data_IF_157823117084
#
_entry.id   IF_157823117084
#
_cell.length_a   1.000
_cell.length_b   1.000
_cell.length_c   1.000
_cell.angle_alpha   90.00
_cell.angle_beta   90.00
_cell.angle_gamma   90.00
#
_symmetry.space_group_name_H-M   'P 1'
#
loop_
_entity.id
_entity.type
_entity.pdbx_description
1 polymer ?
#
# COMPACT_ATOMS: atom_id res chain seq x y z
N UNK A 1 -6.96 -18.80 -9.13
CA UNK A 1 -5.95 -18.67 -8.79
C UNK A 1 -5.44 -16.55 -8.74
N UNK A 2 -4.97 -16.49 -8.17
CA UNK A 2 -4.30 -14.80 -8.23
C UNK A 2 -3.35 -14.89 -9.07
N UNK A 3 -3.46 -14.02 -10.05
CA UNK A 3 -1.79 -13.63 -10.38
C UNK A 3 -0.97 -12.45 -9.48
N UNK A 4 -0.09 -13.25 -9.26
CA UNK A 4 1.15 -12.28 -8.78
C UNK A 4 2.17 -11.93 -9.24
N UNK A 5 2.06 -10.67 -9.26
CA UNK A 5 3.34 -9.84 -9.90
C UNK A 5 4.51 -9.49 -8.89
N UNK A 6 5.41 -10.66 -9.20
CA UNK A 6 6.69 -10.07 -7.94
C UNK A 6 7.18 -9.36 -8.44
N UNK A 7 8.25 -8.46 -7.77
CA UNK A 7 9.34 -7.50 -8.30
C UNK A 7 10.12 -7.86 -8.18
N UNK A 8 10.35 -8.62 -9.32
CA UNK A 8 11.72 -9.68 -9.50
C UNK A 8 13.18 -8.92 -9.07
N UNK A 9 13.30 -7.68 -9.91
CA UNK A 9 14.22 -6.48 -10.03
C UNK A 9 14.16 -5.62 -8.60
N UNK A 10 15.64 -5.01 -8.34
CA UNK A 10 15.16 -3.39 -7.73
C UNK A 10 14.17 -2.59 -8.08
N UNK A 11 12.85 -2.87 -9.32
CA UNK A 11 12.17 -2.11 -9.52
C UNK A 11 10.62 -2.78 -9.77
N UNK A 12 9.97 -2.19 -9.77
CA UNK A 12 9.03 -1.89 -9.85
C UNK A 12 8.24 -2.26 -11.46
N UNK A 13 7.68 -3.31 -11.67
CA UNK A 13 7.43 -4.24 -13.39
C UNK A 13 6.78 -3.03 -13.95
N UNK A 14 6.93 -2.56 -15.41
CA UNK A 14 6.45 -1.90 -15.85
C UNK A 14 4.86 -2.22 -16.42
N UNK A 15 4.26 -1.10 -16.82
CA UNK A 15 3.08 -1.62 -17.44
C UNK A 15 2.84 -2.99 -18.51
N UNK A 16 3.30 -3.07 -19.52
CA UNK A 16 3.58 -3.91 -20.80
C UNK A 16 4.76 -5.28 -20.23
N UNK A 17 5.27 -5.21 -19.28
CA UNK A 17 6.11 -6.23 -18.12
C UNK A 17 4.89 -7.09 -17.32
N UNK A 18 3.55 -6.64 -17.37
CA UNK A 18 2.77 -7.45 -16.54
C UNK A 18 1.81 -8.36 -17.18
N UNK A 19 2.32 -9.32 -16.83
CA UNK A 19 1.45 -10.62 -17.38
C UNK A 19 0.54 -11.34 -16.37
N UNK A 20 -0.88 -11.42 -17.07
CA UNK A 20 -2.21 -11.36 -15.96
C UNK A 20 -2.46 -13.15 -16.52
N UNK A 21 -2.30 -14.07 -15.73
CA UNK A 21 -2.88 -15.26 -16.09
C UNK A 21 -4.09 -15.89 -16.48
N UNK A 22 -4.08 -16.34 -17.37
CA UNK A 22 -5.85 -16.75 -18.13
C UNK A 22 -6.30 -17.13 -17.32
N UNK A 23 -7.74 -16.43 -17.26
CA UNK A 23 -8.83 -17.14 -16.37
C UNK A 23 -8.54 -16.73 -15.10
N UNK A 24 -7.78 -15.03 -14.86
CA UNK A 24 -7.70 -15.35 -13.54
C UNK A 24 -8.69 -14.68 -13.02
N UNK A 25 -9.25 -14.57 -11.68
CA UNK A 25 -10.14 -13.82 -11.37
C UNK A 25 -9.70 -12.30 -10.64
N UNK A 26 -8.76 -12.39 -10.56
CA UNK A 26 -7.67 -11.15 -10.07
C UNK A 26 -6.77 -10.81 -10.09
N UNK A 27 -5.99 -9.48 -10.79
CA UNK A 27 -4.70 -10.03 -10.29
C UNK A 27 -4.52 -8.56 -8.45
N UNK A 28 -3.27 -9.24 -7.98
CA UNK A 28 -2.87 -8.79 -6.78
C UNK A 28 -1.79 -7.89 -6.78
N UNK A 29 -1.68 -6.46 -6.61
CA UNK A 29 0.02 -6.33 -6.01
C UNK A 29 -0.17 -4.95 -4.70
N UNK A 30 0.64 -5.06 -3.95
CA UNK A 30 1.31 -4.24 -3.06
C UNK A 30 1.65 -3.08 -4.03
N UNK A 31 0.75 -1.59 -3.68
CA UNK A 31 1.64 -0.28 -4.11
C UNK A 31 2.53 -0.02 -3.64
N UNK A 32 3.15 -0.16 -2.51
CA UNK A 32 4.63 0.46 -2.22
C UNK A 32 5.30 -0.99 -0.91
N UNK A 33 5.89 -1.57 -1.94
CA UNK A 33 6.53 -2.63 -0.72
C UNK A 33 7.84 -1.97 0.49
N UNK A 34 7.54 -2.39 1.55
CA UNK A 34 7.80 -1.61 2.14
C UNK A 34 8.96 -1.75 2.94
N UNK A 35 9.86 -3.32 3.02
CA UNK A 35 11.26 -3.84 3.02
C UNK A 35 12.48 -3.15 2.17
N UNK A 36 11.80 -3.08 0.62
CA UNK A 36 13.05 -2.79 -0.84
C UNK A 36 12.92 -1.30 -0.61
N UNK A 37 11.51 -1.00 -0.17
CA UNK A 37 11.04 0.91 -0.55
C UNK A 37 11.05 0.96 -2.46
N UNK A 38 10.31 0.11 -2.59
CA UNK A 38 10.11 0.03 -3.88
C UNK A 38 8.28 0.17 -4.35
N UNK A 39 8.24 1.42 -5.13
CA UNK A 39 6.72 1.59 -5.36
C UNK A 39 6.46 1.85 -6.57
N UNK A 40 5.23 1.10 -6.74
CA UNK A 40 4.24 1.27 -7.95
C UNK A 40 3.89 2.95 -8.05
N UNK A 41 4.62 3.69 -9.06
CA UNK A 41 4.15 4.84 -9.48
C UNK A 41 2.86 5.01 -10.25
N UNK A 42 2.36 4.29 -10.99
CA UNK A 42 1.03 3.82 -12.05
C UNK A 42 0.35 2.82 -11.14
N UNK A 43 -0.84 2.86 -11.70
CA UNK A 43 -1.83 1.56 -11.41
C UNK A 43 -2.02 0.86 -12.15
N UNK A 44 -1.97 -0.35 -12.26
CA UNK A 44 -1.97 -1.42 -13.26
C UNK A 44 -3.23 -1.70 -14.24
N UNK A 45 -3.00 -1.42 -14.94
CA UNK A 45 -4.51 -1.82 -16.32
C UNK A 45 -4.17 -3.05 -16.69
N UNK A 46 -5.49 -3.86 -16.23
CA UNK A 46 -5.85 -4.92 -16.44
C UNK A 46 -7.67 -5.39 -16.53
N UNK A 47 -7.56 -6.50 -17.37
CA UNK A 47 -8.83 -6.61 -17.68
C UNK A 47 -10.16 -7.42 -16.58
N UNK A 48 -9.08 -7.43 -15.16
CA UNK A 48 -9.54 -8.60 -13.85
C UNK A 48 -9.53 -7.07 -13.10
N UNK A 49 -10.46 -7.85 -11.92
CA UNK A 49 -10.53 -6.72 -10.78
C UNK A 49 -8.98 -6.70 -10.49
N UNK A 50 -9.05 -5.39 -9.84
CA UNK A 50 -7.52 -4.80 -9.11
C UNK A 50 -7.40 -4.72 -7.81
N UNK A 51 -6.52 -6.12 -7.20
CA UNK A 51 -6.57 -5.78 -5.55
C UNK A 51 -5.44 -5.28 -5.44
N UNK A 52 -5.54 -4.14 -4.38
CA UNK A 52 -4.39 -3.36 -3.97
C UNK A 52 -4.09 -3.25 -2.12
N UNK A 53 -2.90 -4.05 -1.78
CA UNK A 53 -2.56 -3.65 -0.70
C UNK A 53 -1.77 -2.16 -0.77
N UNK A 54 -2.14 -1.35 -0.08
CA UNK A 54 -1.79 0.18 0.18
C UNK A 54 -1.53 0.28 1.79
N UNK A 55 -1.00 -0.93 2.65
CA UNK A 55 -0.83 -0.52 4.01
C UNK A 55 -0.07 0.34 4.35
N UNK A 56 0.83 0.70 3.55
CA UNK A 56 1.80 1.54 3.96
C UNK A 56 2.20 2.85 3.42
N UNK A 57 1.38 2.91 2.39
CA UNK A 57 0.93 4.59 1.54
C UNK A 57 -0.43 4.76 1.38
N UNK A 58 -1.27 3.93 2.06
CA UNK A 58 -2.74 4.88 2.61
C UNK A 58 -2.80 6.36 2.74
N UNK A 59 -3.41 7.06 2.38
CA UNK A 59 -3.84 8.23 2.54
C UNK A 59 -2.72 9.78 2.16
N UNK A 60 -1.28 8.82 1.67
CA UNK A 60 -0.13 9.24 1.21
C UNK A 60 -0.19 10.36 0.04
N UNK A 61 -1.26 9.87 -0.87
CA UNK A 61 -1.88 10.63 -2.04
C UNK A 61 -3.14 10.17 -2.71
N UNK A 62 -3.76 11.09 -3.44
CA UNK A 62 -4.57 11.19 -4.02
C UNK A 62 -5.12 9.84 -4.72
N UNK A 63 -6.06 8.78 -4.32
CA UNK A 63 -6.43 7.84 -5.83
C UNK A 63 -7.84 7.70 -5.93
N UNK A 64 -8.09 7.28 -6.71
CA UNK A 64 -9.09 6.89 -7.62
C UNK A 64 -9.37 5.72 -7.64
N UNK A 65 -10.48 5.38 -6.20
CA UNK A 65 -10.94 3.77 -5.83
C UNK A 65 -11.74 3.62 -6.71
N UNK A 66 -12.41 4.17 -7.65
CA UNK A 66 -13.17 3.60 -8.56
C UNK A 66 -12.57 2.69 -9.89
N UNK A 67 -11.47 2.44 -9.96
CA UNK A 67 -10.53 1.94 -10.54
C UNK A 67 -10.03 0.33 -9.84
N UNK A 68 -10.31 0.40 -8.71
CA UNK A 68 -9.60 -0.71 -7.57
C UNK A 68 -11.01 -1.43 -7.67
N UNK A 69 -11.01 -2.68 -7.50
CA UNK A 69 -12.44 -4.05 -7.32
C UNK A 69 -11.82 -4.30 -5.83
N UNK A 70 -10.64 -4.40 -5.18
CA UNK A 70 -10.41 -4.25 -3.44
C UNK A 70 -9.45 -3.07 -3.49
N UNK A 71 -9.26 -2.20 -1.89
CA UNK A 71 -7.86 -1.74 -2.05
C UNK A 71 -8.15 -2.19 -0.13
N UNK A 72 -7.28 -2.28 0.72
CA UNK A 72 -7.16 -2.65 1.63
C UNK A 72 -5.68 -2.01 2.14
N UNK A 73 -5.58 -1.61 3.61
CA UNK A 73 -4.67 -0.93 4.35
C UNK A 73 -4.73 -1.20 5.82
N UNK A 74 -3.60 -1.50 6.28
CA UNK A 74 -3.29 -2.23 7.89
C UNK A 74 -3.04 -0.83 8.11
N UNK A 75 -3.88 -0.44 9.79
CA UNK A 75 -3.33 0.68 10.03
C UNK A 75 -1.86 1.45 10.81
N UNK A 76 -1.57 0.09 10.94
CA UNK A 76 -0.51 0.35 11.97
C UNK A 76 0.85 0.90 10.93
N UNK A 77 0.79 1.54 9.92
CA UNK A 77 2.13 1.86 9.06
C UNK A 77 1.59 3.14 8.90
N UNK A 78 0.51 4.12 8.50
CA UNK A 78 0.29 5.57 7.76
C UNK A 78 -0.53 5.88 8.58
N UNK A 79 -1.87 5.03 9.04
CA UNK A 79 -2.89 6.12 9.48
C UNK A 79 -3.78 5.93 10.90
N UNK A 80 -3.16 4.84 11.46
CA UNK A 80 -3.18 4.70 12.79
C UNK A 80 -2.42 3.62 13.50
N UNK A 81 -2.79 3.20 14.69
CA UNK A 81 -2.28 2.01 15.46
C UNK A 81 -2.88 0.53 14.91
N UNK A 82 -2.17 -0.53 15.34
CA UNK A 82 -2.26 -1.89 15.21
C UNK A 82 -3.92 -2.28 15.59
N UNK A 83 -4.01 -2.99 15.02
CA UNK A 83 -5.35 -3.98 15.07
C UNK A 83 -6.89 -3.48 14.61
N UNK A 84 -6.29 -2.12 13.32
CA UNK A 84 -7.66 -1.97 12.63
C UNK A 84 -6.93 -2.10 11.30
N UNK A 85 -8.03 -2.78 10.28
CA UNK A 85 -7.65 -2.67 9.20
C UNK A 85 -8.86 -2.24 8.54
N UNK A 86 -8.50 -0.84 6.98
CA UNK A 86 -9.47 -0.35 6.39
C UNK A 86 -9.67 -1.17 4.62
N UNK A 87 -10.88 -1.93 4.58
CA UNK A 87 -11.25 -2.46 3.64
C UNK A 87 -12.19 -1.76 2.28
N UNK A 88 -11.79 -1.49 1.24
CA UNK A 88 -12.73 -0.55 0.37
C UNK A 88 -12.73 -1.13 -0.73
N UNK A 89 -14.25 -1.96 -1.06
CA UNK A 89 -14.83 -3.10 -1.58
C UNK A 89 -15.36 -2.77 -2.88
N UNK A 90 -15.33 -2.84 -4.17
CA UNK A 90 -16.67 -2.94 -4.87
C UNK A 90 -17.72 -3.67 -4.13
N UNK A 91 -19.10 -3.56 -4.69
CA UNK A 91 -20.10 -4.30 -4.33
C UNK A 91 -20.13 -5.60 -4.51
N UNK A 92 -20.15 -5.37 -6.23
CA UNK A 92 -20.53 -6.32 -7.10
C UNK A 92 -19.52 -7.43 -6.67
N UNK A 93 -18.27 -7.53 -6.07
CA UNK A 93 -17.42 -8.60 -5.17
C UNK A 93 -17.70 -8.88 -4.41
N UNK A 94 -18.89 -8.59 -3.54
CA UNK A 94 -19.44 -9.51 -2.00
C UNK A 94 -20.37 -10.51 -3.01
N UNK A 95 -20.59 -11.23 -1.53
CA UNK A 95 -21.33 -12.36 -1.71
C UNK A 95 -21.06 -13.67 -2.96
N UNK A 96 -19.64 -13.93 -3.10
CA UNK A 96 -19.22 -14.59 -3.92
C UNK A 96 -18.14 -15.71 -3.27
N UNK A 97 -18.02 -15.65 -1.79
CA UNK A 97 -17.63 -16.55 -0.73
C UNK A 97 -18.70 -17.87 -0.76
N UNK A 98 -17.24 -18.95 -0.79
CA UNK A 98 -17.55 -20.24 -1.32
C UNK A 98 -18.60 -20.16 0.10
N UNK A 99 -19.55 -21.79 0.40
CA UNK A 99 -20.10 -22.40 1.79
C UNK A 99 -19.05 -22.56 2.78
N UNK A 100 -17.87 -22.78 2.63
CA UNK A 100 -16.96 -23.46 3.90
C UNK A 100 -16.03 -22.34 3.94
N UNK A 101 -16.42 -21.26 3.67
CA UNK A 101 -16.03 -19.87 4.02
C UNK A 101 -15.81 -19.31 5.54
N UNK A 102 -14.79 -19.44 6.33
CA UNK A 102 -15.41 -18.95 7.62
C UNK A 102 -15.94 -17.60 7.89
N UNK A 103 -16.87 -17.47 8.95
CA UNK A 103 -17.95 -16.17 8.85
C UNK A 103 -16.89 -14.84 8.68
N UNK A 104 -15.66 -14.71 9.32
CA UNK A 104 -15.08 -13.72 9.26
C UNK A 104 -14.25 -13.57 8.40
N UNK A 105 -14.15 -14.27 7.67
CA UNK A 105 -13.25 -14.49 6.24
C UNK A 105 -14.13 -13.36 4.82
N UNK A 106 -15.85 -14.04 5.14
CA UNK A 106 -16.49 -13.00 4.37
C UNK A 106 -16.96 -12.10 4.22
N UNK A 107 -16.50 -11.16 3.29
CA UNK A 107 -16.80 -9.55 2.98
C UNK A 107 -17.71 -9.13 3.55
N UNK A 108 -19.04 -10.05 2.89
CA UNK A 108 -20.49 -10.24 3.07
C UNK A 108 -20.85 -9.90 4.49
N UNK A 109 -19.88 -10.46 5.36
CA UNK A 109 -20.56 -11.00 6.90
C UNK A 109 -20.69 -8.86 7.28
N UNK A 110 -19.11 -8.37 6.95
CA UNK A 110 -19.06 -6.92 7.73
C UNK A 110 -19.86 -6.49 6.83
N UNK A 111 -20.22 -6.08 5.30
CA UNK A 111 -21.00 -5.34 4.53
C UNK A 111 -22.55 -5.16 5.43
N UNK A 112 -23.20 -6.47 5.85
CA UNK A 112 -24.37 -7.12 6.61
C UNK A 112 -24.33 -5.69 7.96
N UNK A 113 -23.40 -6.18 8.57
CA UNK A 113 -23.43 -5.89 9.87
C UNK A 113 -22.40 -4.20 9.86
N UNK A 114 -22.40 -3.67 9.13
CA UNK A 114 -21.42 -1.88 9.25
C UNK A 114 -20.67 -2.11 9.85
N UNK A 115 -19.59 -3.41 9.65
CA UNK A 115 -18.29 -3.75 10.09
C UNK A 115 -18.38 -4.15 11.56
N UNK A 116 -19.23 -4.61 12.22
CA UNK A 116 -20.00 -4.95 14.05
C UNK A 116 -20.54 -5.91 13.97
N UNK A 117 -19.93 -7.40 13.22
CA UNK A 117 -20.67 -8.32 13.55
C UNK A 117 -20.21 -8.90 15.35
N UNK A 118 -19.23 -8.38 15.34
CA UNK A 118 -18.46 -8.69 16.71
C UNK A 118 -18.22 -7.03 17.43
N UNK A 119 -17.62 -7.02 18.64
CA UNK A 119 -17.47 -5.96 19.19
C UNK A 119 -15.89 -5.39 18.30
N UNK A 120 -16.30 -4.34 17.89
CA UNK A 120 -15.05 -3.59 16.98
C UNK A 120 -13.56 -3.01 17.50
N UNK A 121 -12.66 -3.02 17.33
CA UNK A 121 -11.25 -2.27 18.12
C UNK A 121 -11.17 -0.45 18.19
N UNK A 122 -12.50 -0.76 19.07
CA UNK A 122 -13.21 1.07 19.04
C UNK A 122 -11.88 1.83 19.05
N UNK A 123 -10.75 1.19 20.36
CA UNK A 123 -9.84 2.48 20.30
C UNK A 123 -8.92 2.74 19.01
N UNK A 124 -8.28 1.37 18.21
CA UNK A 124 -7.81 1.92 17.03
C UNK A 124 -8.28 2.15 16.26
N UNK A 125 -9.84 2.57 16.15
CA UNK A 125 -11.01 3.23 14.96
C UNK A 125 -10.54 4.59 15.58
N UNK A 126 -10.60 4.81 17.16
CA UNK A 126 -10.69 6.26 17.53
C UNK A 126 -9.57 7.10 17.55
N UNK A 127 -8.45 6.61 17.46
CA UNK A 127 -7.28 7.39 17.13
C UNK A 127 -7.38 7.61 15.81
N UNK A 128 -7.38 6.55 14.53
CA UNK A 128 -7.28 6.31 13.35
C UNK A 128 -8.36 7.73 12.69
N UNK A 129 -9.48 7.87 13.12
CA UNK A 129 -10.60 9.04 13.32
C UNK A 129 -9.77 10.40 13.52
N UNK A 130 -8.83 10.68 14.75
CA UNK A 130 -8.34 11.40 15.01
C UNK A 130 -7.34 11.67 13.84
N UNK A 131 -6.70 10.97 13.64
CA UNK A 131 -5.22 11.09 11.99
C UNK A 131 -6.36 11.58 11.34
N UNK A 132 -7.14 10.94 11.06
CA UNK A 132 -8.27 11.14 9.56
C UNK A 132 -8.55 12.78 9.59
N UNK A 133 -8.99 13.29 11.09
CA UNK A 133 -9.31 14.82 11.49
C UNK A 133 -8.38 15.92 11.40
N UNK A 134 -7.18 14.81 11.70
CA UNK A 134 -5.59 15.76 11.60
C UNK A 134 -5.20 16.34 10.52
N UNK A 135 -5.40 14.76 9.36
CA UNK A 135 -5.07 14.91 7.80
C UNK A 135 -5.82 15.86 7.21
N UNK A 136 -7.21 15.97 7.36
CA UNK A 136 -8.63 16.88 6.68
C UNK A 136 -7.92 18.75 7.44
N UNK A 137 -7.49 18.91 8.77
CA UNK A 137 -7.27 20.43 8.98
C UNK A 137 -5.83 20.81 8.30
N UNK A 138 -5.46 19.56 7.91
CA UNK A 138 -3.53 20.10 7.43
C UNK A 138 -3.97 20.08 5.79
N UNK A 139 -4.93 19.79 5.02
CA UNK A 139 -5.22 20.17 3.82
C UNK A 139 -5.30 18.54 2.88
N UNK A 140 -5.79 17.77 3.52
CA UNK A 140 -6.03 16.27 3.60
C UNK A 140 -4.58 15.54 2.02
N UNK A 141 -5.04 14.92 1.64
CA UNK A 141 -4.13 13.85 1.18
C UNK A 141 -2.94 14.38 -0.06
N UNK A 142 -3.44 15.46 -0.34
CA UNK A 142 -2.95 16.72 -1.70
C UNK A 142 -1.63 17.24 -0.77
N UNK A 143 -1.82 17.68 0.70
CA UNK A 143 -1.04 18.19 1.26
C UNK A 143 0.13 16.91 1.83
N UNK A 144 -0.03 16.19 2.00
CA UNK A 144 0.75 15.29 2.44
C UNK A 144 1.29 14.45 1.29
N UNK A 145 0.95 13.99 0.17
CA UNK A 145 1.86 13.65 -1.07
C UNK A 145 2.82 14.80 -1.11
N UNK A 146 2.21 16.18 -0.81
CA UNK A 146 3.86 17.25 -1.11
C UNK A 146 4.56 17.16 -0.06
N UNK A 147 3.92 17.00 1.05
CA UNK A 147 4.81 17.18 2.51
C UNK A 147 6.00 15.65 2.70
N UNK A 148 5.38 14.54 1.58
CA UNK A 148 6.11 13.00 1.75
C UNK A 148 7.32 13.24 0.78
N UNK A 149 6.78 13.83 -0.49
CA UNK A 149 7.66 14.25 -1.67
C UNK A 149 8.96 15.06 -1.10
N UNK A 150 8.73 16.47 -0.39
CA UNK A 150 9.95 17.09 0.05
C UNK A 150 10.50 16.27 0.97
N UNK A 151 10.22 15.43 1.80
CA UNK A 151 10.91 14.67 2.72
C UNK A 151 11.71 13.66 2.07
N UNK A 152 11.09 13.03 1.34
CA UNK A 152 12.09 11.77 0.95
C UNK A 152 12.80 12.07 0.09
N UNK A 153 12.50 13.60 -1.08
CA UNK A 153 13.17 14.36 -1.83
C UNK A 153 15.06 14.35 -0.80
N UNK A 154 14.86 15.29 0.25
CA UNK A 154 16.26 15.17 0.81
C UNK A 154 16.77 14.30 1.53
N UNK A 155 16.38 13.10 1.91
CA UNK A 155 16.94 11.82 1.88
C UNK A 155 17.69 11.39 1.05
N UNK A 156 16.74 11.36 -0.37
CA UNK A 156 17.61 11.00 -1.49
C UNK A 156 18.38 11.83 -1.89
N UNK A 157 18.43 13.09 -1.70
CA UNK A 157 19.60 13.78 -2.09
C UNK A 157 20.89 14.10 -1.34
N UNK A 158 20.81 13.07 -0.29
CA UNK A 158 21.55 12.91 1.06
C UNK A 158 22.58 11.57 0.74
N UNK A 159 21.38 10.64 -0.09
CA UNK A 159 22.20 9.38 -0.19
C UNK A 159 22.76 9.71 -2.10
N UNK A 160 22.18 10.03 -2.85
CA UNK A 160 22.92 9.95 -4.12
C UNK A 160 23.80 11.18 -4.31
N UNK A 161 24.05 12.21 -3.39
CA UNK A 161 25.35 12.75 -2.94
C UNK A 161 26.14 12.50 -2.34
N UNK A 162 26.29 11.24 -1.76
CA UNK A 162 27.22 10.90 -0.61
C UNK A 162 28.78 10.08 -0.91
N UNK A 163 28.80 10.27 -2.52
CA UNK A 163 29.93 9.90 -3.22
C UNK A 163 29.94 8.55 -3.11
N UNK A 164 28.90 7.92 -2.84
CA UNK A 164 28.83 6.38 -2.90
C UNK A 164 28.80 5.92 -1.01
N UNK A 165 29.37 6.83 0.03
CA UNK A 165 29.17 6.17 0.96
C UNK A 165 28.05 5.63 1.50
N UNK A 166 26.21 6.04 1.00
CA UNK A 166 25.52 5.74 1.00
C UNK A 166 24.82 5.30 -0.51
N UNK A 167 24.12 4.36 -0.49
CA UNK A 167 23.60 3.57 -1.56
C UNK A 167 22.29 3.01 -1.83
N UNK A 168 21.62 3.25 -2.71
CA UNK A 168 20.24 3.00 -3.11
C UNK A 168 19.93 2.11 -3.93
N UNK A 169 19.78 0.90 -3.91
CA UNK A 169 19.91 0.13 -5.29
C UNK A 169 18.55 0.06 -6.29
N UNK A 170 17.46 0.45 -5.85
CA UNK A 170 16.35 0.83 -6.62
C UNK A 170 16.08 1.56 -7.70
N UNK A 171 15.99 1.16 -8.58
CA UNK A 171 15.79 2.36 -9.65
C UNK A 171 15.10 3.68 -9.35
N UNK A 172 15.50 4.52 -9.91
CA UNK A 172 14.79 5.95 -9.71
C UNK A 172 13.58 6.35 -9.60
N UNK A 173 13.10 5.59 -10.83
CA UNK A 173 11.44 5.70 -10.78
C UNK A 173 10.68 4.70 -10.24
N UNK A 174 11.59 4.29 -9.47
CA UNK A 174 10.86 3.12 -8.37
C UNK A 174 10.71 3.10 -7.41
N UNK A 175 11.30 4.35 -6.54
CA UNK A 175 11.94 4.53 -4.79
C UNK A 175 10.97 5.07 -4.45
N UNK A 176 10.79 4.53 -3.21
CA UNK A 176 9.16 4.69 -2.34
C UNK A 176 9.16 6.55 -1.96
N UNK A 177 7.98 6.83 -0.97
CA UNK A 177 8.41 7.80 -0.54
C UNK A 177 8.29 8.28 1.16
N UNK A 178 7.78 6.67 1.48
CA UNK A 178 7.12 6.09 2.07
C UNK A 178 8.62 5.46 2.96
N UNK A 179 9.19 4.77 2.63
CA UNK A 179 10.53 3.79 3.04
C UNK A 179 11.54 4.08 2.06
N UNK A 180 12.58 5.19 2.58
CA UNK A 180 13.33 5.12 2.09
C UNK A 180 14.82 4.52 3.02
N UNK A 181 15.05 3.07 1.70
CA UNK A 181 16.32 2.23 2.33
C UNK A 181 17.57 2.69 1.58
N UNK A 182 18.46 2.91 2.00
CA UNK A 182 19.97 2.78 1.67
C UNK A 182 20.79 1.50 2.67
N UNK A 183 21.32 1.31 2.01
CA UNK A 183 23.15 0.87 2.61
C UNK A 183 24.12 1.36 2.53
N UNK A 184 24.91 0.88 3.35
CA UNK A 184 26.61 1.88 3.52
C UNK A 184 27.34 0.89 2.76
N UNK A 185 28.30 1.95 2.32
CA UNK A 185 29.70 1.17 1.22
C UNK A 185 30.41 -0.14 2.12
N UNK A 186 30.64 0.23 3.32
CA UNK A 186 31.55 -0.88 4.28
C UNK A 186 30.22 -1.61 5.02
N UNK A 187 30.15 -3.27 4.70
CA UNK A 187 29.62 -3.87 4.54
C UNK A 187 29.41 -4.34 6.74
N UNK A 188 30.40 -4.12 7.10
CA UNK A 188 31.22 -3.89 8.73
C UNK A 188 29.78 -3.22 9.22
N UNK A 189 29.64 -1.89 8.75
CA UNK A 189 29.10 -0.86 9.56
C UNK A 189 27.49 -1.27 8.63
N UNK A 190 26.89 -2.02 8.41
CA UNK A 190 25.83 -2.16 7.63
C UNK A 190 25.21 -3.61 8.57
N UNK A 191 25.98 -3.84 9.58
CA UNK A 191 25.86 -4.93 10.56
C UNK A 191 25.79 -4.46 12.53
N UNK A 192 26.37 -3.01 12.23
CA UNK A 192 25.72 -2.79 13.78
C UNK A 192 24.66 -2.17 13.30
#
# INVERSE_FOLDING_TARGET
EAAEVACTELRAPRQDELAVTDGAAYLYYCSNETVNGIRYWYRPEVNVPLIADMSSDFLSQPVDISKYGLIFAGAQKNFGPAGLTVVIARKDLLGRAESTTPTMLDYQTYANFESMYNTPPTFAIYISHLVCKWLLAEGGVKEMERRSILKSQKIYDAIDNSDGFYYNNIEKRSRSRMNVVFNLKNEELNQL
#
